data_IF_105449404306
#
_entry.id   IF_105449404306
#
_cell.length_a   1.000
_cell.length_b   1.000
_cell.length_c   1.000
_cell.angle_alpha   90.00
_cell.angle_beta   90.00
_cell.angle_gamma   90.00
#
_symmetry.space_group_name_H-M   'P 1'
#
loop_
_entity.id
_entity.type
_entity.pdbx_description
1 polymer ?
#
# COMPACT_ATOMS: atom_id res chain seq x y z
N UNK A 1 -15.46 16.34 5.94
CA UNK A 1 -15.22 15.56 6.57
C UNK A 1 -13.54 14.93 5.59
N UNK A 2 -12.57 14.30 7.20
CA UNK A 2 -11.21 14.02 6.59
C UNK A 2 -11.89 12.43 6.27
N UNK A 3 -10.93 12.20 4.81
CA UNK A 3 -10.92 11.26 4.20
C UNK A 3 -9.52 11.02 4.03
N UNK A 4 -9.35 9.72 3.52
CA UNK A 4 -8.08 8.91 3.14
C UNK A 4 -7.99 8.33 2.16
N UNK A 5 -7.21 8.04 1.31
CA UNK A 5 -6.43 7.15 -0.25
C UNK A 5 -5.06 6.76 0.06
N UNK A 6 -5.32 5.29 0.09
CA UNK A 6 -4.24 4.45 -0.15
C UNK A 6 -3.60 3.95 -1.47
N UNK A 7 -2.49 4.45 -1.98
CA UNK A 7 -1.68 3.89 -2.93
C UNK A 7 -0.71 2.97 -2.73
N UNK A 8 -1.45 1.72 -3.24
CA UNK A 8 -0.52 0.34 -3.15
C UNK A 8 0.42 0.30 -4.26
N UNK A 9 1.77 -0.69 -4.69
CA UNK A 9 2.27 -0.98 -5.97
C UNK A 9 1.56 -1.80 -6.30
N UNK A 10 1.07 -2.01 -7.31
CA UNK A 10 0.10 -2.88 -8.26
C UNK A 10 1.62 -4.03 -8.91
N UNK A 11 0.98 -5.13 -9.68
CA UNK A 11 1.87 -6.02 -10.01
C UNK A 11 2.04 -5.65 -11.36
N UNK A 12 2.95 -5.41 -11.95
CA UNK A 12 3.35 -5.24 -13.42
C UNK A 12 3.59 -6.85 -14.32
N UNK A 13 3.86 -7.58 -13.68
CA UNK A 13 3.84 -8.81 -14.23
C UNK A 13 3.57 -9.87 -13.31
N UNK A 14 2.98 -10.97 -13.53
CA UNK A 14 3.14 -12.21 -12.58
C UNK A 14 3.53 -13.32 -13.01
N UNK A 15 4.60 -13.91 -12.26
CA UNK A 15 5.26 -14.96 -12.11
C UNK A 15 4.28 -16.20 -12.34
N UNK A 16 5.35 -16.87 -13.58
CA UNK A 16 4.65 -18.42 -13.61
C UNK A 16 4.57 -19.20 -12.75
N UNK A 17 3.65 -19.79 -12.24
CA UNK A 17 3.16 -21.21 -11.56
C UNK A 17 3.48 -20.72 -9.96
N UNK A 18 3.03 -19.22 -10.00
CA UNK A 18 3.12 -18.83 -8.70
C UNK A 18 4.73 -18.13 -8.32
N UNK A 19 5.30 -18.13 -8.96
CA UNK A 19 6.59 -17.82 -8.89
C UNK A 19 6.82 -15.76 -8.50
N UNK A 20 7.54 -15.53 -8.49
CA UNK A 20 7.57 -13.79 -8.00
C UNK A 20 7.18 -12.97 -9.00
N UNK A 21 6.35 -12.52 -8.68
CA UNK A 21 5.94 -11.04 -9.75
C UNK A 21 6.53 -10.27 -9.75
N UNK A 22 6.74 -9.31 -10.92
CA UNK A 22 7.38 -7.84 -10.52
C UNK A 22 5.88 -6.98 -9.86
N UNK A 23 6.47 -5.69 -9.89
CA UNK A 23 5.85 -4.61 -9.07
C UNK A 23 6.53 -3.22 -9.50
N UNK A 24 4.96 -2.66 -9.43
CA UNK A 24 5.78 -0.61 -9.21
C UNK A 24 6.22 -0.77 -8.36
N UNK A 25 7.57 -0.01 -8.95
CA UNK A 25 8.22 0.49 -8.27
C UNK A 25 7.85 1.54 -7.27
N UNK A 26 8.20 2.74 -6.04
CA UNK A 26 7.87 3.03 -5.27
C UNK A 26 7.54 4.42 -5.90
N UNK A 27 8.01 4.72 -6.83
CA UNK A 27 8.40 6.41 -7.41
C UNK A 27 7.03 6.13 -8.40
N UNK A 28 6.52 5.57 -8.97
CA UNK A 28 5.65 4.85 -10.26
C UNK A 28 4.44 5.16 -9.15
N UNK A 29 4.12 4.46 -7.42
CA UNK A 29 3.00 4.37 -6.90
C UNK A 29 2.93 6.16 -6.44
N UNK A 30 4.26 6.76 -6.01
CA UNK A 30 3.88 8.27 -6.05
C UNK A 30 3.59 8.88 -7.07
N UNK A 31 4.18 8.65 -8.34
CA UNK A 31 3.61 9.49 -9.57
C UNK A 31 1.84 9.26 -9.74
N UNK A 32 1.04 7.84 -9.49
CA UNK A 32 -0.17 7.44 -8.99
C UNK A 32 -0.91 8.54 -8.51
N UNK A 33 -0.04 8.41 -7.04
CA UNK A 33 -0.98 9.42 -5.91
C UNK A 33 -0.98 10.89 -6.87
N UNK A 34 0.38 11.36 -6.90
CA UNK A 34 0.44 12.96 -7.91
C UNK A 34 -0.77 13.03 -9.06
N UNK A 35 -0.55 11.84 -10.22
CA UNK A 35 -1.69 12.26 -10.97
C UNK A 35 -3.26 12.38 -10.49
N UNK A 36 -3.85 11.55 -9.16
CA UNK A 36 -4.85 11.32 -8.57
C UNK A 36 -5.27 12.90 -8.00
N UNK A 37 -4.11 13.02 -6.85
CA UNK A 37 -4.05 14.73 -6.68
C UNK A 37 -4.57 15.46 -7.93
N UNK A 38 -3.74 15.82 -8.75
CA UNK A 38 -3.89 16.42 -9.73
C UNK A 38 -5.30 16.46 -10.25
N UNK A 39 -6.24 15.33 -10.47
CA UNK A 39 -7.08 15.60 -11.02
C UNK A 39 -8.39 15.55 -10.23
N UNK A 40 -8.26 16.05 -9.52
CA UNK A 40 -9.18 15.87 -8.27
C UNK A 40 -9.50 17.18 -7.60
N UNK A 41 -10.29 17.85 -7.48
CA UNK A 41 -10.63 19.14 -6.69
C UNK A 41 -10.73 19.09 -5.14
N UNK A 42 -9.81 18.33 -4.70
CA UNK A 42 -9.82 17.65 -3.05
C UNK A 42 -8.55 18.77 -2.44
N UNK A 43 -9.02 19.43 -1.20
CA UNK A 43 -8.20 19.37 0.13
C UNK A 43 -6.98 18.49 0.14
N UNK A 44 -5.53 18.51 -0.02
CA UNK A 44 -4.94 17.96 0.51
C UNK A 44 -4.31 18.49 1.73
N UNK A 45 -4.47 17.03 2.99
CA UNK A 45 -4.05 17.41 4.36
C UNK A 45 -2.80 17.28 4.59
N UNK A 46 -2.60 15.81 4.24
CA UNK A 46 -1.19 15.39 4.12
C UNK A 46 -1.07 14.15 3.32
N UNK A 47 0.39 14.13 2.55
CA UNK A 47 0.75 13.18 2.05
C UNK A 47 2.07 11.67 3.05
N UNK A 48 1.68 10.72 3.30
CA UNK A 48 2.56 9.98 3.64
C UNK A 48 2.94 8.54 3.30
N UNK A 49 4.33 8.07 3.38
CA UNK A 49 4.41 6.82 3.36
C UNK A 49 3.83 5.88 4.46
N UNK A 50 3.11 4.92 4.30
CA UNK A 50 2.90 3.71 5.67
C UNK A 50 3.03 2.47 4.60
N UNK A 51 3.74 1.69 5.87
CA UNK A 51 4.37 0.24 6.03
C UNK A 51 3.22 -0.29 5.93
N UNK A 52 2.26 -1.16 5.64
CA UNK A 52 1.37 -2.34 5.92
C UNK A 52 1.88 -3.98 5.56
N UNK A 53 1.49 -4.75 6.70
CA UNK A 53 1.38 -5.98 6.27
C UNK A 53 0.26 -6.35 5.12
N UNK A 54 1.09 -7.60 4.67
CA UNK A 54 0.33 -8.64 3.65
C UNK A 54 -1.15 -8.77 3.83
N UNK A 55 -0.77 -9.76 5.51
CA UNK A 55 -1.94 -10.08 5.89
C UNK A 55 -1.80 -10.10 7.00
N UNK A 56 -2.37 -9.60 8.40
CA UNK A 56 -2.87 -9.74 9.15
C UNK A 56 -4.39 -10.67 9.76
N UNK A 57 -3.77 -12.35 9.60
CA UNK A 57 -5.22 -12.60 10.03
C UNK A 57 -5.45 -13.15 11.43
N UNK A 58 -6.36 -11.75 11.77
CA UNK A 58 -6.81 -12.04 13.57
C UNK A 58 -7.91 -10.29 13.47
N UNK A 59 -9.09 -10.68 13.49
CA UNK A 59 -9.88 -10.21 14.34
C UNK A 59 -10.31 -8.77 14.95
N UNK A 60 -10.86 -8.25 13.71
CA UNK A 60 -11.81 -7.19 14.85
C UNK A 60 -11.83 -5.76 14.14
N UNK A 61 -13.02 -5.40 13.36
CA UNK A 61 -13.32 -3.84 12.89
C UNK A 61 -11.40 -3.14 12.34
N UNK A 62 -11.41 -3.26 10.98
CA UNK A 62 -10.45 -2.14 10.50
C UNK A 62 -9.89 -3.50 9.76
N UNK A 63 -10.18 -3.71 8.72
CA UNK A 63 -9.48 -4.73 7.82
C UNK A 63 -8.13 -3.83 6.84
N UNK A 64 -6.98 -4.30 8.22
CA UNK A 64 -5.80 -3.22 7.71
C UNK A 64 -4.96 -4.23 6.80
N UNK A 65 -5.17 -5.03 5.84
CA UNK A 65 -4.93 -5.62 4.77
C UNK A 65 -5.43 -4.89 3.42
N UNK A 66 -4.22 -4.49 2.90
CA UNK A 66 -4.79 -4.31 1.33
C UNK A 66 -5.22 -5.65 0.67
N UNK A 67 -6.33 -6.30 0.17
CA UNK A 67 -6.14 -7.42 -0.23
C UNK A 67 -5.80 -8.05 -1.52
N UNK A 68 -5.20 -6.85 -2.17
CA UNK A 68 -3.99 -7.46 -2.79
C UNK A 68 -2.69 -6.26 -3.29
N UNK A 69 -1.83 -6.49 -2.34
CA UNK A 69 -0.77 -5.59 -2.31
C UNK A 69 0.01 -7.27 -2.49
N UNK A 70 1.74 -6.86 -3.93
CA UNK A 70 2.35 -8.34 -3.58
C UNK A 70 3.99 -8.09 -3.45
N UNK A 71 4.52 -6.09 -3.60
CA UNK A 71 5.68 -5.61 -3.25
C UNK A 71 6.11 -5.85 -1.91
N UNK A 72 6.52 -7.25 -1.29
CA UNK A 72 6.88 -7.17 -0.08
C UNK A 72 8.00 -6.96 0.21
N UNK A 73 8.72 -6.69 1.79
CA UNK A 73 9.68 -6.63 2.38
C UNK A 73 9.77 -7.69 3.75
N UNK A 74 10.47 -8.58 3.97
CA UNK A 74 10.18 -9.53 5.68
C UNK A 74 10.71 -8.44 6.56
N UNK A 75 9.75 -7.92 7.50
CA UNK A 75 9.94 -7.79 8.86
C UNK A 75 10.17 -8.88 9.68
N UNK A 76 10.99 -8.73 10.46
CA UNK A 76 11.09 -9.84 11.78
C UNK A 76 10.24 -9.13 13.15
N UNK A 77 8.98 -9.24 13.55
CA UNK A 77 8.44 -9.32 14.68
C UNK A 77 9.07 -10.05 15.85
N UNK A 78 9.19 -9.56 17.07
CA UNK A 78 9.72 -9.43 18.41
C UNK A 78 9.96 -11.08 18.88
N UNK A 79 8.58 -11.72 18.21
CA UNK A 79 8.93 -13.60 18.40
C UNK A 79 9.44 -14.26 17.23
N UNK A 80 9.88 -13.30 16.74
CA UNK A 80 10.80 -14.44 15.36
C UNK A 80 10.09 -14.64 14.12
N UNK A 81 8.66 -14.20 14.24
CA UNK A 81 7.79 -14.26 12.92
C UNK A 81 8.10 -13.28 12.19
N UNK A 82 8.29 -13.77 10.77
CA UNK A 82 8.27 -13.16 9.24
C UNK A 82 7.42 -12.24 9.20
N UNK A 83 6.92 -11.09 9.20
CA UNK A 83 5.76 -10.72 7.84
C UNK A 83 6.34 -10.05 6.69
N UNK A 84 5.69 -10.09 5.86
CA UNK A 84 5.29 -9.35 4.78
C UNK A 84 4.96 -7.89 4.98
N UNK A 85 5.64 -7.06 4.94
CA UNK A 85 5.17 -5.72 4.56
C UNK A 85 5.20 -5.12 3.25
N UNK A 86 4.38 -4.53 2.33
CA UNK A 86 4.83 -3.40 1.88
C UNK A 86 4.76 -2.04 2.12
N UNK A 87 5.07 -1.58 1.28
CA UNK A 87 4.68 0.51 1.25
C UNK A 87 4.13 0.88 0.04
N UNK A 88 3.22 1.74 0.40
CA UNK A 88 1.97 2.49 0.13
C UNK A 88 2.11 4.17 0.69
N UNK A 89 1.46 4.76 -0.42
CA UNK A 89 1.62 6.10 0.39
C UNK A 89 -0.22 6.19 0.46
N UNK A 90 -0.28 6.95 1.16
CA UNK A 90 -1.44 7.66 2.03
C UNK A 90 -1.74 9.00 1.69
N UNK A 91 -2.81 9.58 0.93
CA UNK A 91 -3.44 10.54 1.33
C UNK A 91 -4.22 10.98 2.08
N UNK A 92 -4.41 11.63 2.61
CA UNK A 92 -5.55 12.44 3.82
C UNK A 92 -5.99 13.73 2.93
N UNK A 93 -7.65 14.00 2.93
CA UNK A 93 -7.71 14.70 2.38
C UNK A 93 -9.42 15.41 3.07
N UNK A 94 -9.58 16.30 2.38
CA UNK A 94 -11.30 16.67 2.88
C UNK A 94 -11.54 17.33 1.56
N UNK A 95 -13.02 16.71 1.11
CA UNK A 95 -13.91 17.26 -0.16
C UNK A 95 -14.99 18.82 0.68
#
# INVERSE_FOLDING_TARGET
MIKYKDFAPRITERGPFGGPSGYESFSEVVSAANQWIENTTIQVINVETVVLPDRIEGIGDGDYGVKTSNAFYPVMISQGLAINCFQCVRVWYRE
#
